data_IF_173193960066
#
_entry.id   IF_173193960066
#
_cell.length_a   1.000
_cell.length_b   1.000
_cell.length_c   1.000
_cell.angle_alpha   90.00
_cell.angle_beta   90.00
_cell.angle_gamma   90.00
#
_symmetry.space_group_name_H-M   'P 1'
#
loop_
_entity.id
_entity.type
_entity.pdbx_description
1 polymer ?
#
# COMPACT_ATOMS: atom_id res chain seq x y z
N UNK A 1 10.57 21.81 -11.55
CA UNK A 1 11.87 21.77 -11.98
C UNK A 1 12.42 20.22 -11.56
N UNK A 2 13.37 19.91 -11.67
CA UNK A 2 14.43 18.85 -11.08
C UNK A 2 15.54 19.92 -10.37
N UNK A 3 15.55 19.75 -9.60
CA UNK A 3 17.24 21.02 -8.26
C UNK A 3 17.66 19.98 -8.09
N UNK A 4 19.27 19.57 -8.08
CA UNK A 4 19.93 19.05 -6.99
C UNK A 4 19.32 17.71 -7.05
N UNK A 5 19.03 17.08 -7.51
CA UNK A 5 18.32 15.37 -7.30
C UNK A 5 18.35 14.89 -8.35
N UNK A 6 18.64 13.17 -8.01
CA UNK A 6 18.40 12.44 -9.32
C UNK A 6 17.45 12.43 -9.95
N UNK A 7 17.69 11.42 -11.13
CA UNK A 7 16.56 11.73 -12.05
C UNK A 7 15.37 10.79 -11.50
N UNK A 8 15.69 9.31 -10.11
CA UNK A 8 14.88 8.33 -9.99
C UNK A 8 14.32 9.43 -8.10
N UNK A 9 15.36 10.36 -7.90
CA UNK A 9 14.33 11.00 -6.78
C UNK A 9 13.54 12.27 -6.85
N UNK A 10 13.18 12.43 -8.71
CA UNK A 10 12.30 13.46 -8.79
C UNK A 10 11.42 12.91 -9.45
N UNK A 11 11.40 11.61 -10.29
CA UNK A 11 10.67 10.58 -9.94
C UNK A 11 9.76 10.18 -8.69
N UNK A 12 10.58 9.48 -7.70
CA UNK A 12 9.67 9.68 -6.78
C UNK A 12 9.04 10.68 -5.97
N UNK A 13 9.96 11.56 -5.75
CA UNK A 13 8.74 13.20 -5.50
C UNK A 13 7.89 13.31 -6.52
N UNK A 14 7.58 13.24 -7.16
CA UNK A 14 6.50 13.57 -8.07
C UNK A 14 5.78 12.34 -7.93
N UNK A 15 5.95 11.10 -7.98
CA UNK A 15 5.01 10.04 -8.08
C UNK A 15 4.12 10.12 -6.21
N UNK A 16 5.00 10.64 -5.26
CA UNK A 16 4.61 10.62 -3.62
C UNK A 16 3.58 12.27 -4.36
N UNK A 17 4.14 12.99 -4.68
CA UNK A 17 3.09 14.64 -5.03
C UNK A 17 1.89 13.78 -6.15
N UNK A 18 1.46 13.13 -6.80
CA UNK A 18 0.28 13.35 -7.42
C UNK A 18 -0.75 11.63 -7.22
N UNK A 19 0.58 10.91 -6.02
CA UNK A 19 -0.37 9.73 -5.18
C UNK A 19 -0.06 8.49 -6.10
N UNK A 20 0.73 8.56 -7.25
CA UNK A 20 1.32 7.62 -7.76
C UNK A 20 2.15 6.56 -7.37
N UNK A 21 1.71 5.46 -7.48
CA UNK A 21 2.50 4.22 -6.92
C UNK A 21 3.02 3.37 -8.11
N UNK A 22 4.31 2.60 -8.02
CA UNK A 22 4.30 1.64 -8.95
C UNK A 22 4.70 0.06 -9.07
N UNK A 23 4.86 -0.86 -9.23
CA UNK A 23 5.52 -2.41 -8.75
C UNK A 23 6.05 -3.08 -10.62
N UNK A 24 6.87 -3.99 -10.42
CA UNK A 24 7.10 -4.26 -11.43
C UNK A 24 6.69 -5.60 -11.73
N UNK A 25 6.19 -5.87 -12.66
CA UNK A 25 5.80 -7.29 -13.67
C UNK A 25 6.80 -7.50 -14.17
N UNK A 26 6.87 -9.12 -13.73
CA UNK A 26 8.48 -9.98 -14.62
C UNK A 26 8.00 -10.99 -15.50
N UNK A 27 8.39 -10.84 -16.81
CA UNK A 27 8.16 -12.22 -17.73
C UNK A 27 9.63 -12.37 -17.99
N UNK A 28 10.17 -13.73 -18.71
CA UNK A 28 11.22 -14.01 -18.81
C UNK A 28 12.26 -13.76 -19.55
N UNK A 29 11.71 -12.63 -20.80
CA UNK A 29 12.65 -11.88 -21.47
C UNK A 29 12.37 -10.23 -21.29
N UNK A 30 11.55 -9.76 -20.22
CA UNK A 30 11.34 -8.19 -20.34
C UNK A 30 10.55 -8.57 -18.67
N UNK A 31 11.21 -7.12 -18.11
CA UNK A 31 10.48 -6.57 -17.22
C UNK A 31 9.87 -5.38 -17.49
N UNK A 32 8.62 -5.16 -16.53
CA UNK A 32 7.69 -3.83 -17.30
C UNK A 32 7.55 -3.31 -15.95
N UNK A 33 8.18 -1.71 -15.38
CA UNK A 33 7.27 -0.95 -14.80
C UNK A 33 6.36 -0.58 -15.21
N UNK A 34 5.19 -0.77 -14.10
CA UNK A 34 3.66 -0.80 -13.92
C UNK A 34 3.52 0.67 -13.20
N UNK A 35 3.00 2.22 -13.33
CA UNK A 35 2.90 2.76 -12.74
C UNK A 35 0.90 2.97 -12.71
N UNK A 36 0.69 3.15 -11.38
CA UNK A 36 -1.08 3.49 -11.27
C UNK A 36 -1.13 4.61 -9.96
N UNK A 37 -2.60 5.01 -10.48
CA UNK A 37 -3.16 6.14 -9.01
C UNK A 37 -4.17 4.95 -8.80
N UNK A 38 -4.98 3.93 -8.73
CA UNK A 38 -6.29 3.23 -8.55
C UNK A 38 -5.59 1.68 -8.12
N UNK A 39 -5.55 1.17 -6.87
CA UNK A 39 -5.91 -0.06 -6.61
C UNK A 39 -6.00 -1.18 -7.68
N UNK A 40 -7.20 -1.17 -8.39
CA UNK A 40 -7.65 -1.55 -9.09
C UNK A 40 -6.79 -1.73 -10.03
N UNK A 41 -5.44 -1.03 -10.71
CA UNK A 41 -4.08 -1.60 -11.46
C UNK A 41 -3.48 -2.48 -11.32
N UNK A 42 -3.19 -3.09 -9.77
CA UNK A 42 -2.46 -3.90 -9.52
C UNK A 42 -3.35 -5.16 -9.94
N UNK A 43 -2.02 -5.87 -10.63
CA UNK A 43 -1.69 -7.39 -10.68
C UNK A 43 -3.18 -8.24 -9.40
N UNK A 44 -3.69 -8.88 -9.91
CA UNK A 44 -4.89 -9.70 -9.34
C UNK A 44 -4.40 -11.55 -9.42
N UNK A 45 -4.04 -12.14 -8.51
CA UNK A 45 -3.88 -13.06 -8.61
C UNK A 45 -4.95 -13.98 -8.45
N UNK A 46 -5.16 -15.64 -9.72
CA UNK A 46 -6.07 -16.18 -9.23
C UNK A 46 -6.49 -17.38 -8.18
N UNK A 47 -7.78 -17.24 -8.17
CA UNK A 47 -8.20 -17.96 -6.50
C UNK A 47 -7.56 -17.13 -5.08
N UNK A 48 -8.27 -18.49 -4.04
CA UNK A 48 -7.09 -17.88 -2.99
C UNK A 48 -6.16 -18.34 -2.19
N UNK A 49 -5.36 -17.87 -1.33
CA UNK A 49 -4.80 -18.40 -0.46
C UNK A 49 -4.83 -19.18 0.77
N UNK A 50 -5.35 -20.15 0.84
CA UNK A 50 -5.56 -20.72 1.83
C UNK A 50 -4.17 -20.31 3.40
N UNK A 51 -5.24 -20.02 4.14
CA UNK A 51 -3.92 -20.20 5.67
C UNK A 51 -3.77 -21.38 6.24
N UNK A 52 -2.38 -21.88 6.58
CA UNK A 52 -2.42 -22.98 7.56
C UNK A 52 -1.49 -22.95 8.46
N UNK A 53 -1.38 -23.19 9.81
CA UNK A 53 -0.58 -23.12 10.39
C UNK A 53 0.08 -24.45 10.85
N UNK A 54 -0.75 -25.79 10.67
CA UNK A 54 0.06 -26.79 10.75
C UNK A 54 1.74 -27.10 10.28
N UNK A 55 2.53 -27.33 11.76
CA UNK A 55 3.48 -27.44 11.70
C UNK A 55 4.20 -29.06 11.47
N UNK A 56 3.22 -29.66 10.59
CA UNK A 56 3.64 -31.14 9.93
C UNK A 56 2.79 -31.36 8.91
N UNK A 57 3.22 -32.27 7.88
CA UNK A 57 2.72 -32.27 7.12
C UNK A 57 3.36 -31.72 5.06
N UNK A 58 3.04 -32.43 4.33
CA UNK A 58 3.44 -32.21 2.80
C UNK A 58 1.68 -31.53 2.34
N UNK A 59 1.88 -30.21 2.66
CA UNK A 59 0.73 -29.68 1.82
C UNK A 59 0.96 -29.21 0.20
N UNK A 60 0.48 -30.43 -0.49
CA UNK A 60 0.48 -30.06 -1.94
C UNK A 60 -0.10 -28.32 -2.63
N UNK A 61 -0.87 -27.59 -1.58
CA UNK A 61 -1.35 -26.55 -2.05
C UNK A 61 -0.49 -25.31 -1.25
N UNK A 62 -0.18 -24.64 -2.23
CA UNK A 62 0.54 -23.37 -1.39
C UNK A 62 0.18 -22.67 -0.42
N UNK A 63 0.34 -22.12 0.47
CA UNK A 63 -0.42 -21.83 1.79
C UNK A 63 0.35 -20.44 2.12
N UNK A 64 -0.34 -19.47 3.14
CA UNK A 64 0.06 -18.73 4.18
C UNK A 64 0.21 -19.29 5.40
N UNK A 65 1.84 -19.78 5.72
CA UNK A 65 1.98 -19.79 7.23
C UNK A 65 1.62 -19.65 8.78
N UNK A 66 1.95 -18.05 8.67
CA UNK A 66 1.56 -17.12 9.52
C UNK A 66 1.05 -15.58 8.66
N UNK A 67 0.78 -15.06 9.48
CA UNK A 67 -0.16 -13.59 9.13
C UNK A 67 -0.11 -12.88 10.33
N UNK A 68 0.23 -11.75 10.64
CA UNK A 68 -0.06 -11.19 11.69
C UNK A 68 -0.86 -9.94 11.23
N UNK A 69 -1.30 -9.60 11.58
CA UNK A 69 -2.41 -7.65 11.41
C UNK A 69 -1.81 -6.88 12.42
N UNK A 70 -1.43 -5.64 11.88
CA UNK A 70 -0.63 -4.83 12.88
C UNK A 70 -1.62 -3.64 12.41
N UNK A 71 -1.96 -2.72 13.37
CA UNK A 71 -2.93 -1.64 13.56
C UNK A 71 -2.09 -0.47 14.43
N UNK A 72 -2.04 1.08 13.63
CA UNK A 72 -1.17 1.29 15.10
C UNK A 72 -2.01 2.90 14.64
N UNK A 73 -2.17 3.50 15.40
CA UNK A 73 -2.90 5.01 15.32
C UNK A 73 -1.76 6.01 14.40
N UNK A 74 -2.81 6.63 13.62
CA UNK A 74 -2.03 7.71 12.38
C UNK A 74 -3.24 8.81 12.20
N UNK A 75 -2.35 9.52 11.56
CA UNK A 75 -3.36 10.90 11.36
C UNK A 75 -4.85 10.56 11.10
N UNK A 76 -5.82 11.28 11.53
CA UNK A 76 -7.27 11.18 11.40
C UNK A 76 -7.61 11.83 10.65
N UNK A 77 -7.29 13.15 10.15
CA UNK A 77 -7.37 14.35 9.23
C UNK A 77 -6.34 15.24 8.81
N UNK A 78 -6.53 15.49 7.27
CA UNK A 78 -5.11 16.27 6.97
C UNK A 78 -6.10 17.87 7.09
N UNK A 79 -5.30 18.95 7.20
CA UNK A 79 -5.99 20.50 6.85
C UNK A 79 -4.59 20.72 6.18
N UNK A 80 -4.95 21.37 4.76
CA UNK A 80 -4.04 22.02 3.94
C UNK A 80 -4.54 23.47 3.56
N UNK A 81 -3.63 23.86 3.40
CA UNK A 81 -3.46 25.76 2.77
C UNK A 81 -2.40 25.96 1.79
N UNK A 82 -3.22 27.07 0.81
CA UNK A 82 -2.01 27.65 0.07
C UNK A 82 -2.65 29.33 -0.18
N UNK A 83 -1.72 30.24 -0.76
CA UNK A 83 -2.46 31.20 -0.94
C UNK A 83 -1.94 31.69 -2.61
N UNK A 84 -3.04 33.02 -2.79
CA UNK A 84 -2.38 33.29 -5.11
C UNK A 84 -2.68 34.86 -4.46
N UNK A 85 -1.65 35.35 -4.91
CA UNK A 85 -1.73 36.97 -5.39
C UNK A 85 -2.63 36.82 -6.16
N UNK A 86 -3.36 36.44 -6.66
CA UNK A 86 -4.43 36.56 -7.84
C UNK A 86 -6.10 36.91 -6.55
N UNK A 87 -5.99 36.30 -6.06
CA UNK A 87 -6.86 36.04 -5.16
C UNK A 87 -6.42 35.69 -3.58
N UNK A 88 -6.09 37.13 -2.71
CA UNK A 88 -5.41 37.28 -2.06
C UNK A 88 -6.37 36.72 -0.40
N UNK A 89 -7.48 37.17 -0.46
CA UNK A 89 -8.66 36.39 0.36
C UNK A 89 -9.36 35.61 0.17
N UNK A 90 -8.74 34.89 -0.31
CA UNK A 90 -9.27 33.44 -0.68
C UNK A 90 -8.01 32.18 0.18
N UNK A 91 -8.62 31.50 0.66
CA UNK A 91 -7.47 30.73 1.61
C UNK A 91 -6.62 29.46 0.96
N UNK A 92 -8.12 28.76 0.37
CA UNK A 92 -7.58 27.65 -0.26
C UNK A 92 -7.87 26.48 0.46
N UNK A 93 -8.34 26.56 1.41
CA UNK A 93 -8.38 25.71 2.79
C UNK A 93 -9.32 24.59 2.21
N UNK A 94 -8.09 23.19 2.16
CA UNK A 94 -8.80 22.03 1.55
C UNK A 94 -8.83 21.12 2.96
N UNK A 95 -9.28 20.31 3.65
CA UNK A 95 -9.71 19.31 4.43
C UNK A 95 -9.97 17.70 3.39
N UNK A 96 -9.23 16.82 4.46
CA UNK A 96 -9.38 15.44 4.19
C UNK A 96 -9.82 14.27 5.49
N UNK A 97 -10.62 13.74 5.32
CA UNK A 97 -10.76 13.23 6.25
C UNK A 97 -10.39 11.17 6.10
N UNK A 98 -9.82 10.64 7.15
CA UNK A 98 -9.72 9.16 6.79
C UNK A 98 -10.51 7.99 7.63
N UNK A 99 -10.42 7.26 6.79
CA UNK A 99 -11.27 5.90 6.90
C UNK A 99 -10.62 5.17 7.99
N UNK A 100 -11.62 3.88 7.92
CA UNK A 100 -11.10 3.00 9.06
C UNK A 100 -10.38 3.64 10.37
N UNK A 101 -11.22 4.08 10.99
CA UNK A 101 -10.51 4.78 12.37
C UNK A 101 -11.10 4.43 14.11
N UNK A 102 -12.07 3.13 13.35
CA UNK A 102 -12.21 2.36 14.88
C UNK A 102 -11.08 1.81 16.09
N UNK A 103 -10.20 1.72 15.33
CA UNK A 103 -9.00 1.35 16.36
C UNK A 103 -8.35 2.21 16.93
N UNK A 104 -8.68 3.84 16.76
CA UNK A 104 -7.54 4.91 17.10
C UNK A 104 -9.01 6.06 17.65
N UNK A 105 -8.21 7.45 18.01
CA UNK A 105 -9.32 8.77 17.92
C UNK A 105 -9.83 9.17 17.05
N UNK A 106 -10.21 9.96 16.65
CA UNK A 106 -10.48 10.82 15.24
C UNK A 106 -10.05 12.22 15.39
N UNK A 107 -9.03 12.47 16.81
CA UNK A 107 -8.87 14.09 17.09
C UNK A 107 -7.37 14.31 16.68
N UNK A 108 -6.83 13.34 15.85
CA UNK A 108 -5.14 13.66 15.27
C UNK A 108 -5.28 14.20 13.79
N UNK A 109 -5.60 15.49 13.54
CA UNK A 109 -4.82 16.29 12.96
C UNK A 109 -3.82 16.96 12.34
N UNK A 110 -3.30 16.86 11.12
CA UNK A 110 -2.32 17.32 10.57
C UNK A 110 -2.48 18.47 9.76
N UNK A 111 -1.75 19.36 10.01
CA UNK A 111 -1.70 20.34 8.89
C UNK A 111 -0.22 20.76 8.72
N UNK A 112 -0.80 21.19 7.36
CA UNK A 112 0.06 21.66 6.37
C UNK A 112 -0.02 22.80 5.59
N UNK A 113 1.43 23.61 5.07
CA UNK A 113 0.85 25.22 4.22
C UNK A 113 2.87 25.04 3.90
N UNK A 114 3.05 25.53 2.19
CA UNK A 114 1.94 25.76 1.03
C UNK A 114 1.79 24.22 0.58
N UNK A 115 0.07 24.13 0.47
CA UNK A 115 -0.33 23.01 -0.55
C UNK A 115 0.05 22.98 -1.94
N UNK A 116 0.52 23.67 -2.50
CA UNK A 116 1.10 23.63 -3.92
C UNK A 116 -0.07 23.74 -4.91
N UNK A 117 -1.18 24.05 -4.77
CA UNK A 117 -2.53 24.00 -5.77
C UNK A 117 -3.25 26.01 -5.72
N UNK A 118 -3.68 25.92 -6.87
CA UNK A 118 -4.26 27.19 -7.30
C UNK A 118 -5.75 27.43 -7.74
N UNK A 119 -6.32 25.85 -7.27
CA UNK A 119 -7.53 25.40 -7.17
C UNK A 119 -8.51 24.54 -6.09
N UNK A 120 -9.94 24.42 -5.93
CA UNK A 120 -9.83 23.84 -5.23
C UNK A 120 -9.76 22.33 -5.66
N UNK A 121 -10.22 21.85 -6.49
CA UNK A 121 -10.11 20.21 -6.82
C UNK A 121 -8.71 19.41 -7.17
N UNK A 122 -8.18 20.49 -7.42
CA UNK A 122 -6.17 19.82 -7.50
C UNK A 122 -5.91 19.96 -6.25
N UNK A 123 -6.41 21.18 -5.34
CA UNK A 123 -6.33 20.80 -3.35
C UNK A 123 -6.61 19.86 -2.77
N UNK A 124 -8.19 19.56 -3.12
CA UNK A 124 -8.44 18.55 -2.63
C UNK A 124 -8.43 16.94 -2.88
N UNK A 125 -8.21 16.51 -4.04
CA UNK A 125 -6.91 15.33 -4.69
C UNK A 125 -5.23 15.30 -3.51
N UNK A 126 -4.67 16.95 -4.00
CA UNK A 126 -3.55 16.38 -3.05
C UNK A 126 -3.68 16.54 -1.67
N UNK A 127 -4.80 16.79 -0.83
CA UNK A 127 -5.13 16.53 0.21
C UNK A 127 -5.27 15.00 1.00
N UNK A 128 -6.09 14.51 -0.24
CA UNK A 128 -6.73 13.02 0.26
C UNK A 128 -4.75 12.44 0.03
N UNK A 129 -4.32 12.41 -1.12
CA UNK A 129 -3.09 12.21 -1.29
C UNK A 129 -2.17 12.11 -0.15
N UNK A 130 -2.03 13.09 0.95
CA UNK A 130 -1.53 13.41 2.07
C UNK A 130 -1.45 12.72 2.68
N UNK A 131 -2.87 12.77 2.89
CA UNK A 131 -3.74 11.96 3.95
C UNK A 131 -3.36 10.36 4.21
N UNK A 132 -3.43 9.81 2.55
CA UNK A 132 -3.47 8.65 2.70
C UNK A 132 -2.07 8.26 2.78
N UNK A 133 -1.39 9.05 2.21
CA UNK A 133 0.27 9.03 2.44
C UNK A 133 0.64 8.76 3.91
N UNK A 134 0.13 9.47 4.77
CA UNK A 134 0.67 9.38 6.33
C UNK A 134 -0.39 8.44 6.73
N UNK A 135 -1.76 7.82 6.19
CA UNK A 135 -1.74 6.19 6.84
C UNK A 135 -1.45 5.27 6.12
N UNK A 136 -0.64 5.30 4.89
CA UNK A 136 0.29 3.55 4.65
C UNK A 136 0.35 2.84 5.32
N UNK A 137 0.36 3.15 6.45
CA UNK A 137 0.86 2.24 7.48
C UNK A 137 -0.19 1.74 8.89
N UNK A 138 -1.13 2.70 8.90
CA UNK A 138 -2.00 2.46 9.58
C UNK A 138 -2.66 1.24 10.04
N UNK A 139 -3.12 0.12 8.84
CA UNK A 139 -3.17 -0.83 8.83
C UNK A 139 -2.46 -1.77 7.52
N UNK A 140 -1.44 -2.67 8.57
CA UNK A 140 -1.07 -3.97 7.52
C UNK A 140 -0.80 -5.32 8.15
N UNK A 141 -0.24 -5.74 7.28
CA UNK A 141 0.02 -7.16 7.99
C UNK A 141 1.71 -7.57 7.64
N UNK A 142 1.74 -8.68 8.38
CA UNK A 142 3.21 -9.01 8.13
C UNK A 142 2.69 -10.92 8.24
N UNK A 143 3.64 -11.62 7.25
CA UNK A 143 3.17 -13.00 7.45
C UNK A 143 4.58 -13.90 6.77
N UNK A 144 4.00 -14.93 6.39
CA UNK A 144 5.26 -16.00 6.13
C UNK A 144 4.27 -17.12 4.80
N UNK A 145 4.67 -16.94 3.72
CA UNK A 145 4.20 -18.05 2.93
C UNK A 145 5.18 -18.94 2.04
N UNK A 146 4.93 -19.92 1.55
CA UNK A 146 5.46 -20.89 0.51
C UNK A 146 5.03 -20.67 -0.79
N UNK A 147 3.71 -19.93 -0.98
CA UNK A 147 2.88 -19.19 -2.63
C UNK A 147 4.29 -18.99 -3.43
N UNK A 148 4.52 -19.22 -4.19
CA UNK A 148 5.43 -17.99 -4.94
C UNK A 148 5.29 -17.40 -6.07
N UNK A 149 3.76 -17.39 -6.58
CA UNK A 149 2.95 -16.51 -7.19
C UNK A 149 3.03 -14.74 -5.98
N UNK A 150 3.29 -14.84 -4.93
CA UNK A 150 3.23 -13.78 -4.22
C UNK A 150 3.89 -12.76 -4.73
N UNK A 151 4.30 -11.43 -5.26
CA UNK A 151 5.08 -10.54 -6.03
C UNK A 151 4.60 -9.28 -4.98
N UNK A 152 5.89 -8.36 -4.96
CA UNK A 152 5.35 -6.44 -4.54
C UNK A 152 4.58 -6.12 -5.59
N UNK A 153 3.20 -5.39 -5.87
CA UNK A 153 2.23 -5.11 -6.65
C UNK A 153 0.96 -6.36 -6.60
N UNK A 154 0.73 -7.18 -5.97
CA UNK A 154 0.32 -8.87 -6.36
C UNK A 154 -0.62 -8.22 -5.37
N UNK A 155 -2.40 -8.57 -5.78
CA UNK A 155 -3.20 -8.58 -4.66
C UNK A 155 -3.62 -10.21 -5.03
N UNK A 156 -3.92 -10.47 -3.23
CA UNK A 156 -4.51 -12.18 -3.51
C UNK A 156 -5.62 -11.87 -2.13
N UNK A 157 -6.16 -13.15 -2.34
CA UNK A 157 -7.39 -13.83 -1.21
C UNK A 157 -6.65 -13.95 -0.27
N UNK A 158 -6.62 -13.88 0.78
CA UNK A 158 -6.68 -14.99 1.85
C UNK A 158 -7.81 -15.77 2.50
N UNK A 159 -7.67 -17.38 2.58
CA UNK A 159 -9.20 -18.02 2.66
C UNK A 159 -8.53 -18.91 4.13
N UNK A 160 -9.19 -19.72 4.49
CA UNK A 160 -9.35 -20.51 6.03
C UNK A 160 -8.57 -20.11 6.92
N UNK A 161 -8.55 -18.97 6.97
CA UNK A 161 -7.92 -17.75 8.55
C UNK A 161 -8.80 -17.92 9.61
N UNK A 162 -8.42 -18.14 11.00
CA UNK A 162 -9.54 -18.56 11.88
C UNK A 162 -10.22 -17.44 12.28
N UNK A 163 -9.24 -16.20 11.97
CA UNK A 163 -10.18 -14.86 12.25
C UNK A 163 -10.91 -14.69 11.12
N UNK A 164 -11.79 -14.31 10.80
CA UNK A 164 -12.91 -14.23 9.83
C UNK A 164 -12.27 -12.92 8.54
N UNK A 165 -12.22 -11.66 9.85
CA UNK A 165 -11.82 -9.93 9.19
C UNK A 165 -10.76 -10.10 8.64
N UNK A 166 -9.84 -11.46 8.49
CA UNK A 166 -8.49 -11.82 7.97
C UNK A 166 -8.94 -12.29 6.05
N UNK A 167 -9.92 -13.08 6.25
CA UNK A 167 -10.27 -13.41 4.97
C UNK A 167 -10.36 -12.38 3.51
N UNK A 168 -9.83 -11.67 3.34
CA UNK A 168 -10.39 -10.91 2.66
C UNK A 168 -8.82 -10.75 1.51
N UNK A 169 -8.78 -9.49 0.31
CA UNK A 169 -8.56 -8.89 -0.03
C UNK A 169 -7.27 -8.59 0.66
N UNK A 170 -5.86 -8.86 -0.13
CA UNK A 170 -4.68 -7.96 0.35
C UNK A 170 -3.67 -7.55 0.04
N UNK A 171 -3.17 -6.55 -0.38
CA UNK A 171 -1.99 -6.12 -1.47
C UNK A 171 -0.71 -6.04 -0.86
N UNK A 172 0.27 -7.18 -1.30
CA UNK A 172 1.75 -7.17 -1.25
C UNK A 172 2.31 -6.08 -1.85
N UNK A 173 3.06 -5.31 -0.31
CA UNK A 173 3.56 -3.88 -0.93
C UNK A 173 5.63 -4.11 -0.46
N UNK A 174 5.60 -5.13 -0.20
CA UNK A 174 7.09 -5.74 -0.40
C UNK A 174 7.26 -7.22 0.61
N UNK A 175 7.86 -7.45 -0.09
CA UNK A 175 8.71 -9.05 -0.35
C UNK A 175 9.70 -9.87 -0.80
N UNK A 176 10.48 -10.85 0.61
CA UNK A 176 11.31 -10.79 0.93
C UNK A 176 11.27 -12.23 0.41
N UNK A 177 12.22 -13.32 -0.66
CA UNK A 177 12.16 -14.40 -0.81
C UNK A 177 13.44 -14.89 -0.56
N UNK A 178 13.82 -15.83 0.17
CA UNK A 178 14.60 -16.51 0.27
C UNK A 178 14.48 -18.31 0.06
N UNK A 179 15.29 -18.95 -1.04
CA UNK A 179 15.14 -19.88 -1.69
C UNK A 179 16.51 -20.67 -1.30
N UNK A 180 16.60 -21.86 -0.66
CA UNK A 180 17.81 -22.86 -0.34
C UNK A 180 17.83 -23.74 -1.28
N UNK A 181 18.29 -23.96 -2.10
CA UNK A 181 19.04 -25.08 -2.71
C UNK A 181 20.14 -26.13 -2.16
N UNK A 182 19.24 -27.14 -1.13
CA UNK A 182 19.70 -28.35 -1.01
C UNK A 182 19.42 -29.56 -2.29
N UNK A 183 20.84 -30.21 -2.96
CA UNK A 183 20.59 -31.19 -3.56
C UNK A 183 19.54 -32.09 -2.46
N UNK A 184 18.09 -32.02 -2.65
CA UNK A 184 16.67 -32.82 -2.14
C UNK A 184 16.42 -31.34 -1.11
N UNK A 185 15.59 -30.77 -2.00
CA UNK A 185 14.42 -29.82 -1.84
C UNK A 185 13.44 -29.33 -0.42
N UNK A 186 13.69 -28.25 -0.21
CA UNK A 186 12.80 -27.05 0.52
C UNK A 186 12.20 -26.11 0.07
N UNK A 187 10.99 -25.51 0.31
CA UNK A 187 10.02 -24.38 -0.37
C UNK A 187 10.89 -22.88 0.22
N UNK A 188 10.63 -22.22 -0.68
CA UNK A 188 11.00 -20.70 -0.17
C UNK A 188 10.58 -19.61 0.83
N UNK A 189 10.39 -19.40 1.42
CA UNK A 189 9.95 -18.35 2.26
C UNK A 189 9.90 -16.97 1.98
N UNK A 190 8.78 -16.38 1.94
CA UNK A 190 8.10 -15.47 1.51
C UNK A 190 7.90 -14.43 2.80
N UNK A 191 8.18 -13.54 3.23
CA UNK A 191 7.63 -12.42 3.98
C UNK A 191 7.14 -11.06 3.40
N UNK A 192 6.20 -11.33 3.68
CA UNK A 192 5.06 -10.23 3.04
C UNK A 192 4.86 -8.94 4.07
N UNK A 193 4.68 -7.69 3.07
CA UNK A 193 3.74 -6.67 4.32
C UNK A 193 2.80 -6.19 3.09
N UNK A 194 1.83 -6.03 3.80
CA UNK A 194 0.35 -5.94 2.87
C UNK A 194 -0.38 -4.59 3.53
N UNK A 195 -0.74 -3.57 3.12
CA UNK A 195 -1.51 -2.66 3.33
C UNK A 195 -3.12 -3.43 2.84
N UNK A 196 -4.24 -2.64 3.61
CA UNK A 196 -5.35 -2.78 3.11
C UNK A 196 -5.53 -1.97 1.35
N UNK A 197 -6.20 -2.66 0.82
CA UNK A 197 -6.57 -1.67 -0.48
C UNK A 197 -7.82 -0.44 0.25
N UNK A 198 -7.29 0.80 0.46
CA UNK A 198 -8.09 2.30 0.36
C UNK A 198 -9.02 1.91 -0.34
N UNK A 199 -10.20 1.95 -0.05
CA UNK A 199 -11.46 1.98 -1.30
C UNK A 199 -11.24 3.64 -1.05
N UNK A 200 -11.03 3.99 -2.31
CA UNK A 200 -11.49 5.26 -2.48
C UNK A 200 -13.06 5.02 -3.28
N UNK A 201 -13.98 5.35 -2.72
CA UNK A 201 -14.98 5.86 -3.33
C UNK A 201 -15.47 6.87 -3.22
#
# INVERSE_FOLDING_TARGET
MQYRETDLAFFHRLAAEEGLMYYFTHEAEKHTLVVTDNPEGFTTMGGTVPYNVLSGGISETPYVQSMTEQKQSQVSSVWMQDYSFKKPDYSFKQTAEGSELDYQLPTYEHYDAPGRYKDDATGKAFSQIRLDSLRKNAHTAKGKSNQAMLQAGVRFELSEHLDKAMNRNWLVVGIAHQAVSHRRWKNPLAAARLPMPTSLA
#
